data_IF_776041133838
#
_entry.id   IF_776041133838
#
_cell.length_a   1.000
_cell.length_b   1.000
_cell.length_c   1.000
_cell.angle_alpha   90.00
_cell.angle_beta   90.00
_cell.angle_gamma   90.00
#
_symmetry.space_group_name_H-M   'P 1'
#
loop_
_entity.id
_entity.type
_entity.pdbx_description
1 polymer ?
#
# COMPACT_ATOMS: atom_id res chain seq x y z
N UNK A 1 7.51 -94.45 -5.37
CA UNK A 1 6.71 -93.85 -4.07
C UNK A 1 7.10 -92.09 -4.47
N UNK A 2 6.71 -91.13 -5.40
CA UNK A 2 6.77 -89.94 -5.62
C UNK A 2 6.43 -89.16 -5.44
N UNK A 3 6.98 -87.91 -4.53
CA UNK A 3 6.77 -86.99 -3.27
C UNK A 3 6.60 -86.18 -4.52
N UNK A 4 5.45 -85.32 -4.56
CA UNK A 4 5.55 -84.09 -6.03
C UNK A 4 5.48 -82.46 -4.81
N UNK A 5 6.71 -81.80 -4.38
CA UNK A 5 6.78 -80.97 -3.76
C UNK A 5 5.78 -79.77 -5.22
N UNK A 6 4.73 -79.10 -4.12
CA UNK A 6 3.97 -78.04 -4.46
C UNK A 6 4.92 -76.60 -3.99
N UNK A 7 5.27 -75.59 -4.91
CA UNK A 7 5.90 -74.51 -4.90
C UNK A 7 4.67 -73.71 -4.52
N UNK A 8 4.71 -72.45 -3.44
CA UNK A 8 3.53 -71.78 -3.33
C UNK A 8 3.67 -70.14 -3.65
N UNK A 9 3.97 -70.00 -4.40
CA UNK A 9 4.38 -68.03 -5.05
C UNK A 9 3.50 -67.49 -4.07
N UNK A 10 3.69 -66.73 -3.18
CA UNK A 10 3.02 -65.52 -2.60
C UNK A 10 3.69 -64.39 -3.08
N UNK A 11 2.74 -63.67 -4.55
CA UNK A 11 2.89 -62.42 -4.64
C UNK A 11 3.05 -61.57 -3.76
N UNK A 12 3.95 -60.36 -3.31
CA UNK A 12 3.91 -59.85 -2.35
C UNK A 12 3.55 -58.32 -3.52
N UNK A 13 2.06 -57.82 -3.40
CA UNK A 13 1.63 -56.82 -4.17
C UNK A 13 2.33 -55.24 -3.41
N UNK A 14 3.26 -55.14 -3.34
CA UNK A 14 3.75 -53.82 -2.73
C UNK A 14 2.82 -52.57 -3.39
N UNK A 15 2.02 -52.11 -2.74
CA UNK A 15 1.18 -50.73 -2.90
C UNK A 15 1.88 -50.01 -2.71
N UNK A 16 2.60 -49.28 -3.71
CA UNK A 16 2.75 -47.87 -3.14
C UNK A 16 2.09 -46.52 -3.14
N UNK A 17 2.03 -46.32 -1.54
CA UNK A 17 1.80 -45.04 -1.52
C UNK A 17 1.60 -44.09 -2.10
N UNK A 18 1.69 -43.21 -3.17
CA UNK A 18 2.12 -41.76 -3.52
C UNK A 18 1.64 -41.11 -2.44
N UNK A 19 2.17 -40.62 -1.50
CA UNK A 19 2.23 -39.75 -0.49
C UNK A 19 2.68 -38.69 -1.53
N UNK A 20 1.50 -37.59 -1.85
CA UNK A 20 1.59 -36.54 -2.47
C UNK A 20 1.69 -35.51 -1.30
N UNK A 21 2.46 -35.30 -1.03
CA UNK A 21 3.21 -34.42 0.07
C UNK A 21 2.83 -33.20 -0.94
N UNK A 22 1.73 -32.60 -0.10
CA UNK A 22 1.27 -31.24 -0.67
C UNK A 22 2.20 -30.52 -0.04
N UNK A 23 2.59 -29.38 -0.73
CA UNK A 23 3.61 -28.54 -1.21
C UNK A 23 3.66 -27.78 0.25
N UNK A 24 3.83 -27.32 1.69
CA UNK A 24 3.53 -26.36 2.79
C UNK A 24 3.60 -24.75 1.79
N UNK A 25 2.67 -24.34 2.22
CA UNK A 25 2.14 -22.88 1.75
C UNK A 25 3.50 -21.92 1.90
N UNK A 26 4.23 -21.23 1.22
CA UNK A 26 5.00 -20.36 1.25
C UNK A 26 4.81 -19.32 1.92
N UNK A 27 5.22 -18.86 3.50
CA UNK A 27 5.09 -17.79 4.34
C UNK A 27 5.43 -16.58 3.81
N UNK A 28 4.48 -15.40 3.86
CA UNK A 28 5.07 -14.43 2.86
C UNK A 28 4.40 -13.59 4.20
N UNK A 29 5.34 -12.31 4.94
CA UNK A 29 4.51 -11.48 5.59
C UNK A 29 5.20 -10.25 4.70
N UNK A 30 3.94 -9.48 4.78
CA UNK A 30 3.52 -7.93 3.89
C UNK A 30 3.91 -6.91 5.06
N UNK A 31 4.69 -6.39 5.39
CA UNK A 31 4.31 -5.04 6.09
C UNK A 31 3.40 -3.83 5.51
N UNK A 32 2.24 -3.30 6.35
CA UNK A 32 1.83 -1.83 5.31
C UNK A 32 1.90 -0.77 6.24
N UNK A 33 1.86 0.12 6.09
CA UNK A 33 1.97 1.57 6.30
C UNK A 33 1.04 2.45 7.16
N UNK A 34 -0.20 2.29 7.09
CA UNK A 34 -1.86 2.91 7.13
C UNK A 34 -2.64 2.58 7.10
N UNK A 35 -3.54 2.51 8.42
CA UNK A 35 -5.02 2.03 8.14
C UNK A 35 -5.41 3.41 7.40
N UNK A 36 -5.71 3.07 6.17
CA UNK A 36 -6.44 4.19 5.82
C UNK A 36 -7.25 3.42 4.50
N UNK A 37 -7.91 3.79 4.06
CA UNK A 37 -8.76 2.88 2.65
C UNK A 37 -8.40 2.32 1.55
N UNK A 38 -7.58 3.72 1.42
CA UNK A 38 -6.50 3.04 -0.17
C UNK A 38 -5.42 1.78 0.01
N UNK A 39 -5.22 1.18 1.35
CA UNK A 39 -4.79 -0.19 1.64
C UNK A 39 -5.70 -1.65 1.71
N UNK A 40 -6.91 -1.27 1.23
CA UNK A 40 -8.44 -1.82 1.12
C UNK A 40 -8.06 -3.61 0.18
N UNK A 41 -7.51 -2.71 -0.91
CA UNK A 41 -6.86 -3.88 -1.78
C UNK A 41 -5.96 -4.81 -1.35
N UNK A 42 -4.84 -5.15 -0.51
CA UNK A 42 -4.32 -5.86 0.57
C UNK A 42 -5.55 -6.88 1.59
N UNK A 43 -6.16 -5.95 2.03
CA UNK A 43 -7.05 -6.34 3.18
C UNK A 43 -8.20 -7.65 2.26
N UNK A 44 -8.62 -6.84 1.65
CA UNK A 44 -9.68 -7.83 0.79
C UNK A 44 -9.15 -9.07 -0.25
N UNK A 45 -7.75 -9.05 -0.54
CA UNK A 45 -6.83 -10.13 -1.14
C UNK A 45 -6.86 -10.77 0.17
N UNK A 46 -6.76 -10.53 1.45
CA UNK A 46 -6.37 -11.51 2.78
C UNK A 46 -8.22 -11.88 2.82
N UNK A 47 -8.77 -10.94 3.04
CA UNK A 47 -10.26 -11.62 3.31
C UNK A 47 -10.91 -12.63 2.51
N UNK A 48 -10.46 -12.51 2.00
CA UNK A 48 -11.23 -13.27 0.21
C UNK A 48 -10.29 -14.57 -0.26
N UNK A 49 -9.20 -14.91 0.64
CA UNK A 49 -8.12 -15.92 0.41
C UNK A 49 -7.32 -15.84 -0.62
N UNK A 50 -7.20 -15.00 -0.97
CA UNK A 50 -7.01 -14.65 -2.86
C UNK A 50 -5.50 -15.28 -2.93
N UNK A 51 -5.08 -15.23 -1.60
CA UNK A 51 -3.30 -15.31 -1.47
C UNK A 51 -3.03 -17.23 -1.25
N UNK A 52 -4.10 -17.61 -0.56
CA UNK A 52 -3.94 -18.51 -0.24
C UNK A 52 -4.42 -20.00 -1.67
N UNK A 53 -5.38 -18.79 -2.23
CA UNK A 53 -5.44 -19.84 -3.56
C UNK A 53 -4.05 -19.74 -4.78
N UNK A 54 -3.07 -18.98 -4.69
CA UNK A 54 -2.07 -19.11 -4.73
C UNK A 54 -0.75 -19.55 -4.23
N UNK A 55 -1.17 -20.15 -2.73
CA UNK A 55 -0.27 -21.44 -2.22
C UNK A 55 0.30 -20.61 -1.52
N UNK A 56 -0.17 -18.92 -1.05
CA UNK A 56 0.67 -18.17 -0.03
C UNK A 56 0.08 -18.08 1.18
N UNK A 57 0.58 -18.15 2.43
CA UNK A 57 0.13 -17.63 3.71
C UNK A 57 0.42 -16.40 3.76
N UNK A 58 -0.31 -15.59 3.84
CA UNK A 58 -0.12 -14.49 3.82
C UNK A 58 -0.05 -13.78 5.03
N UNK A 59 0.64 -13.26 6.08
CA UNK A 59 0.68 -12.03 7.21
C UNK A 59 0.65 -10.84 6.71
N UNK A 60 -0.48 -10.14 6.78
CA UNK A 60 -0.38 -8.62 6.60
C UNK A 60 0.06 -7.99 7.90
N UNK A 61 0.80 -7.32 8.41
CA UNK A 61 1.41 -6.70 9.84
C UNK A 61 1.31 -5.63 9.46
N UNK A 62 0.51 -4.44 10.67
CA UNK A 62 0.74 -2.96 10.62
C UNK A 62 1.94 -2.44 11.05
N UNK A 63 2.69 -1.83 10.45
CA UNK A 63 4.13 -1.30 11.01
C UNK A 63 3.47 0.31 10.19
N UNK A 64 3.66 1.44 11.34
CA UNK A 64 3.05 2.79 11.04
C UNK A 64 4.48 3.25 10.06
N UNK A 65 4.31 4.41 8.74
CA UNK A 65 4.85 5.23 8.81
C UNK A 65 5.99 4.51 7.58
N UNK A 66 7.39 4.77 8.07
CA UNK A 66 8.63 4.54 7.40
C UNK A 66 9.15 2.84 8.03
N UNK A 67 7.94 2.20 9.06
CA UNK A 67 8.46 1.36 9.86
C UNK A 67 8.70 0.19 8.45
N UNK A 68 7.66 -0.58 8.11
CA UNK A 68 7.88 -1.28 7.13
C UNK A 68 8.35 -1.36 6.33
N UNK A 69 8.87 0.03 5.49
CA UNK A 69 9.72 -0.22 4.73
C UNK A 69 11.09 -0.63 5.02
N UNK A 70 11.87 -0.20 6.61
CA UNK A 70 12.55 -0.54 7.13
C UNK A 70 12.57 -1.85 7.73
N UNK A 71 11.63 -3.18 7.92
CA UNK A 71 11.43 -4.24 8.37
C UNK A 71 11.59 -4.91 7.11
N UNK A 72 11.19 -4.64 6.03
CA UNK A 72 11.42 -4.80 4.59
C UNK A 72 12.90 -5.02 4.05
N UNK A 73 13.76 -3.93 4.53
CA UNK A 73 14.99 -3.94 3.93
C UNK A 73 15.66 -4.39 4.99
N UNK A 74 15.35 -4.31 5.93
CA UNK A 74 16.08 -5.54 7.25
C UNK A 74 15.96 -7.28 6.96
N UNK A 75 15.03 -7.46 6.41
CA UNK A 75 14.60 -8.73 5.67
C UNK A 75 13.16 -9.25 6.98
N UNK A 76 12.92 -8.33 7.65
CA UNK A 76 11.74 -9.18 8.44
C UNK A 76 10.76 -8.94 7.89
N UNK A 77 10.22 -8.44 6.87
CA UNK A 77 9.62 -9.10 5.72
C UNK A 77 9.20 -9.27 4.98
N UNK A 78 9.24 -9.24 4.12
CA UNK A 78 9.37 -10.01 2.73
C UNK A 78 8.84 -8.68 1.66
N UNK A 79 7.51 -8.04 1.50
CA UNK A 79 7.10 -6.78 0.69
C UNK A 79 6.72 -5.64 2.22
N UNK A 80 6.55 -5.06 1.47
CA UNK A 80 6.13 -3.63 1.70
C UNK A 80 4.54 -2.97 1.05
N UNK A 81 3.83 -2.67 1.55
CA UNK A 81 2.44 -2.31 0.90
C UNK A 81 2.39 -0.57 1.60
N UNK A 82 2.33 0.26 0.95
CA UNK A 82 2.41 1.70 1.39
C UNK A 82 3.00 2.54 0.52
N UNK A 83 2.83 4.17 0.50
CA UNK A 83 3.64 5.45 -0.19
C UNK A 83 4.67 5.34 -0.59
N UNK A 84 5.09 5.30 -2.32
CA UNK A 84 6.36 4.78 -2.92
C UNK A 84 7.50 6.20 -2.35
N UNK A 85 7.51 7.16 -2.20
CA UNK A 85 8.09 8.12 -1.57
C UNK A 85 9.84 7.58 -0.42
N UNK A 86 9.24 6.55 0.28
CA UNK A 86 10.26 5.91 1.49
C UNK A 86 11.02 5.11 0.69
N UNK A 87 10.67 4.25 -0.18
CA UNK A 87 11.94 3.44 -0.63
C UNK A 87 12.28 4.22 -2.06
N UNK A 88 11.64 5.13 -2.68
CA UNK A 88 12.66 5.95 -3.47
C UNK A 88 13.78 7.08 -2.55
N UNK A 89 13.63 7.32 -1.64
CA UNK A 89 14.66 8.03 -0.46
C UNK A 89 15.91 6.88 -0.61
N UNK A 90 15.41 5.29 0.37
CA UNK A 90 16.27 4.29 0.60
C UNK A 90 17.14 4.15 -0.43
N UNK A 91 16.44 3.68 -1.94
CA UNK A 91 17.41 3.78 -2.79
C UNK A 91 18.36 4.79 -3.34
N UNK A 92 18.24 5.84 -3.16
CA UNK A 92 18.54 7.48 -3.40
C UNK A 92 19.94 7.05 -2.79
N UNK A 93 20.13 6.39 -1.31
CA UNK A 93 20.45 6.18 -0.30
C UNK A 93 21.58 4.58 -0.50
N UNK A 94 21.31 4.36 -1.75
CA UNK A 94 22.27 3.02 -2.12
C UNK A 94 21.52 1.47 -1.14
N UNK A 95 20.49 1.43 -0.73
CA UNK A 95 19.37 0.38 -0.58
C UNK A 95 19.01 0.22 -2.00
N UNK A 96 17.98 -1.71 -1.75
CA UNK A 96 17.99 -2.11 -2.96
C UNK A 96 16.22 -2.74 -2.92
N UNK A 97 15.39 -1.31 -2.75
CA UNK A 97 14.15 -1.44 -2.68
C UNK A 97 13.12 -1.28 -4.13
N UNK A 98 12.77 -2.29 -4.72
CA UNK A 98 12.07 -2.26 -6.03
C UNK A 98 10.52 -2.13 -6.31
N UNK A 99 9.81 -1.39 -6.28
CA UNK A 99 8.71 -1.27 -7.05
C UNK A 99 7.77 -2.25 -7.62
N UNK A 100 7.29 -2.79 -7.23
CA UNK A 100 6.43 -3.93 -8.38
C UNK A 100 5.12 -3.38 -8.71
N UNK A 101 4.23 -2.93 -7.79
CA UNK A 101 2.86 -2.23 -8.02
C UNK A 101 2.89 -1.00 -8.00
N UNK A 102 1.81 -0.02 -8.58
CA UNK A 102 1.42 1.11 -8.06
C UNK A 102 0.28 1.07 -8.08
N UNK A 103 -0.90 1.39 -7.76
CA UNK A 103 -1.96 1.41 -7.61
C UNK A 103 -3.19 2.46 -7.34
N UNK A 104 -2.94 3.16 -6.72
CA UNK A 104 -3.04 4.73 -6.44
C UNK A 104 -2.29 5.60 -7.45
N UNK A 105 -2.45 6.63 -8.00
CA UNK A 105 -1.96 7.51 -8.52
C UNK A 105 -2.06 9.12 -7.87
N UNK A 106 -1.07 9.25 -7.21
CA UNK A 106 -1.29 10.43 -6.22
C UNK A 106 -1.19 10.38 -5.10
N UNK A 107 -1.38 11.47 -4.17
CA UNK A 107 -1.64 11.72 -2.70
C UNK A 107 -3.08 11.54 -2.52
N UNK A 108 -3.45 10.62 -1.58
CA UNK A 108 -4.72 10.48 -1.25
C UNK A 108 -5.25 10.98 0.20
N UNK A 109 -4.31 12.14 0.70
CA UNK A 109 -4.21 12.90 1.79
C UNK A 109 -4.79 14.23 1.45
N UNK A 110 -5.62 14.76 2.76
CA UNK A 110 -6.03 16.46 2.84
C UNK A 110 -5.06 17.03 3.40
N UNK A 111 -5.33 18.32 4.19
CA UNK A 111 -4.72 19.12 5.62
C UNK A 111 -5.78 19.25 5.67
N UNK A 112 -6.05 18.70 6.68
CA UNK A 112 -7.16 19.69 7.76
C UNK A 112 -6.54 20.23 8.97
N UNK A 113 -7.68 21.25 9.15
CA UNK A 113 -7.73 22.06 10.47
C UNK A 113 -8.37 22.30 11.38
N UNK A 114 -7.97 22.57 12.19
CA UNK A 114 -8.94 23.09 13.06
C UNK A 114 -9.48 24.34 13.41
N UNK A 115 -10.62 24.50 13.82
CA UNK A 115 -10.37 25.99 14.53
C UNK A 115 -9.59 26.82 15.87
N UNK A 116 -9.27 27.77 15.41
CA UNK A 116 -9.82 28.99 14.23
C UNK A 116 -9.17 28.79 13.23
N UNK A 117 -8.40 27.90 12.35
CA UNK A 117 -7.79 28.24 11.04
C UNK A 117 -8.51 27.84 10.56
N UNK A 118 -9.12 29.14 9.49
CA UNK A 118 -9.62 28.73 8.26
C UNK A 118 -8.95 29.22 6.91
N UNK A 119 -7.51 29.13 7.04
CA UNK A 119 -6.97 29.44 5.35
C UNK A 119 -5.55 29.03 5.93
N UNK A 120 -4.89 28.98 5.02
CA UNK A 120 -3.64 28.91 5.03
C UNK A 120 -2.39 29.92 5.50
N UNK A 121 -2.57 31.11 5.59
CA UNK A 121 -2.23 32.01 6.24
C UNK A 121 -2.13 32.11 7.76
N UNK A 122 -3.12 31.61 7.92
CA UNK A 122 -3.82 30.89 9.70
C UNK A 122 -2.30 30.09 10.32
N UNK A 123 -1.87 29.39 9.87
CA UNK A 123 -0.88 28.32 9.91
C UNK A 123 0.23 29.21 10.71
N UNK A 124 0.68 30.29 10.24
CA UNK A 124 1.95 31.10 10.81
C UNK A 124 2.03 30.72 12.55
N UNK A 125 3.01 30.19 12.79
CA UNK A 125 3.76 30.65 14.43
C UNK A 125 2.61 29.31 14.85
N UNK A 126 1.79 28.11 14.17
CA UNK A 126 1.29 26.73 14.26
C UNK A 126 1.86 25.75 14.33
N UNK A 127 1.29 24.62 14.34
CA UNK A 127 1.64 23.44 14.74
C UNK A 127 0.84 22.53 13.45
N UNK A 128 1.78 21.95 12.57
CA UNK A 128 1.30 21.09 12.10
C UNK A 128 1.92 19.46 11.73
N UNK A 129 0.60 18.66 11.94
CA UNK A 129 1.01 17.02 12.59
C UNK A 129 1.52 16.19 11.03
N UNK A 130 2.24 15.47 11.30
CA UNK A 130 2.31 14.19 10.05
C UNK A 130 2.86 12.82 11.43
N UNK A 131 2.76 12.08 10.66
CA UNK A 131 3.10 10.47 10.85
C UNK A 131 4.70 10.69 11.39
N UNK A 132 5.36 10.82 10.79
CA UNK A 132 6.93 10.51 10.99
C UNK A 132 7.28 11.38 10.04
N UNK A 133 9.04 12.21 10.13
CA UNK A 133 9.55 12.94 9.25
C UNK A 133 9.66 11.64 7.65
N UNK A 134 10.00 12.47 6.67
CA UNK A 134 10.61 11.42 5.68
C UNK A 134 9.15 10.69 5.05
N UNK A 135 7.98 10.35 6.00
CA UNK A 135 6.69 9.98 5.51
C UNK A 135 6.22 10.86 4.57
N UNK A 136 5.25 10.32 4.01
CA UNK A 136 4.21 10.71 2.86
C UNK A 136 3.58 12.01 3.47
N UNK A 137 2.93 11.78 4.86
CA UNK A 137 2.13 12.99 5.12
C UNK A 137 3.36 14.22 5.70
N UNK A 138 4.23 13.80 5.80
CA UNK A 138 5.57 15.16 6.01
C UNK A 138 5.63 15.69 4.23
N UNK A 139 5.76 14.91 4.10
CA UNK A 139 6.06 15.00 2.60
C UNK A 139 4.96 16.01 1.92
N UNK A 140 3.55 15.97 2.31
CA UNK A 140 2.27 16.25 1.50
C UNK A 140 2.48 17.71 2.52
N UNK A 141 2.74 17.83 3.52
CA UNK A 141 2.92 18.87 4.46
C UNK A 141 3.90 19.83 4.17
N UNK A 142 4.84 19.77 3.69
CA UNK A 142 6.06 20.31 2.85
C UNK A 142 5.67 20.99 1.90
N UNK A 143 4.90 20.16 0.55
CA UNK A 143 4.59 20.29 -0.29
C UNK A 143 3.32 22.01 -0.36
N UNK A 144 2.33 21.79 0.67
CA UNK A 144 1.12 22.35 0.87
C UNK A 144 1.85 23.73 1.48
N UNK A 145 3.10 23.64 2.32
CA UNK A 145 3.57 24.72 3.37
C UNK A 145 4.45 25.72 1.91
N UNK A 146 5.21 24.69 0.94
CA UNK A 146 5.88 25.39 -0.07
C UNK A 146 4.61 26.17 -0.74
N UNK A 147 3.62 25.75 -1.42
CA UNK A 147 2.40 26.24 -1.96
C UNK A 147 1.95 27.53 -1.65
N UNK A 148 1.72 27.89 0.12
CA UNK A 148 1.46 28.57 0.83
C UNK A 148 2.30 29.41 1.10
N UNK A 149 3.56 29.35 0.40
CA UNK A 149 4.65 30.54 0.75
C UNK A 149 4.98 30.57 2.19
N UNK A 150 4.78 29.35 3.13
CA UNK A 150 5.22 29.28 4.66
C UNK A 150 5.91 27.94 4.53
N UNK A 151 7.35 28.66 5.44
CA UNK A 151 8.80 28.27 5.71
C UNK A 151 8.77 27.14 6.88
N UNK A 152 9.12 26.04 6.91
CA UNK A 152 8.75 25.19 7.92
C UNK A 152 9.74 25.42 8.95
N UNK A 153 9.60 25.46 10.04
CA UNK A 153 10.77 25.44 11.14
C UNK A 153 10.69 27.30 11.53
N UNK A 154 10.23 28.01 10.39
CA UNK A 154 10.14 29.56 10.22
C UNK A 154 8.54 30.31 10.95
N UNK A 155 8.06 29.89 10.26
CA UNK A 155 7.10 29.55 9.95
C UNK A 155 5.53 28.87 10.48
N UNK A 156 5.96 27.78 10.35
CA UNK A 156 5.39 26.56 10.97
C UNK A 156 6.22 25.60 11.42
N UNK A 157 5.78 25.20 12.91
CA UNK A 157 6.41 24.10 13.35
C UNK A 157 5.51 22.42 12.85
N UNK A 158 6.27 22.07 12.12
CA UNK A 158 6.23 20.17 12.03
C UNK A 158 6.01 19.47 12.63
N UNK A 159 5.58 18.40 13.52
CA UNK A 159 5.23 17.78 15.12
C UNK A 159 5.46 16.24 14.36
N UNK A 160 6.00 15.14 14.50
CA UNK A 160 5.66 13.68 14.19
C UNK A 160 5.11 12.95 15.41
N UNK A 161 4.21 12.27 14.64
CA UNK A 161 2.63 11.89 15.96
C UNK A 161 2.74 10.27 16.06
N UNK A 162 3.59 9.57 14.82
CA UNK A 162 3.58 7.95 14.97
C UNK A 162 2.80 7.73 13.59
N UNK A 163 1.84 7.38 13.99
CA UNK A 163 0.85 7.05 13.04
C UNK A 163 -0.38 8.19 12.51
N UNK A 164 -1.54 7.36 11.87
CA UNK A 164 -2.55 8.15 11.49
C UNK A 164 -4.13 8.32 12.86
N UNK A 165 -3.80 7.59 13.29
CA UNK A 165 -4.84 7.49 14.44
C UNK A 165 -4.47 8.48 15.65
N UNK A 166 -3.14 8.94 16.04
CA UNK A 166 -2.10 9.63 16.36
C UNK A 166 -2.18 11.14 16.33
N UNK A 167 -2.22 11.37 14.74
CA UNK A 167 -1.47 12.44 14.21
C UNK A 167 -3.39 12.64 14.10
N UNK A 168 -4.89 11.95 13.93
CA UNK A 168 -5.72 12.49 14.08
C UNK A 168 -6.18 13.00 15.67
N UNK A 169 -5.95 12.14 16.52
CA UNK A 169 -6.32 12.12 17.67
C UNK A 169 -5.41 13.66 18.50
N UNK A 170 -4.58 14.45 17.94
CA UNK A 170 -3.89 15.13 18.22
C UNK A 170 -4.02 16.71 17.93
N UNK A 171 -4.95 16.57 16.75
CA UNK A 171 -5.57 17.34 15.67
C UNK A 171 -6.69 17.39 16.86
N UNK A 172 -7.88 16.75 16.59
CA UNK A 172 -9.01 16.75 17.84
C UNK A 172 -8.82 17.50 18.99
N UNK A 173 -7.35 16.91 19.76
CA UNK A 173 -7.11 17.42 21.45
C UNK A 173 -6.57 18.91 21.24
N UNK A 174 -6.34 19.65 19.98
CA UNK A 174 -5.89 20.77 20.06
C UNK A 174 -4.08 20.91 19.96
N UNK A 175 -3.32 19.76 20.29
CA UNK A 175 -2.07 20.00 20.37
C UNK A 175 -1.08 20.51 18.89
N UNK A 176 -2.16 19.69 17.75
CA UNK A 176 -1.62 20.48 16.71
C UNK A 176 -2.43 21.22 15.92
N UNK A 177 -2.35 22.35 15.23
CA UNK A 177 -3.67 23.04 14.76
C UNK A 177 -4.09 22.59 13.18
N UNK A 178 -3.38 21.85 12.63
CA UNK A 178 -3.70 21.08 11.25
C UNK A 178 -3.25 19.80 11.20
N UNK A 179 -3.14 18.78 10.25
CA UNK A 179 -3.13 17.66 10.13
C UNK A 179 -2.95 16.88 8.71
N UNK A 180 -1.96 16.45 8.10
CA UNK A 180 -2.47 15.58 7.12
C UNK A 180 -2.64 14.42 7.21
N UNK A 181 -3.98 14.14 6.54
CA UNK A 181 -5.18 13.04 6.82
C UNK A 181 -5.69 12.94 5.84
N UNK A 182 -5.41 11.02 5.31
CA UNK A 182 -5.93 10.38 4.51
C UNK A 182 -7.93 10.28 4.72
N UNK A 183 -8.50 9.45 3.83
CA UNK A 183 -10.10 9.13 4.13
C UNK A 183 -9.91 7.67 4.95
N UNK A 184 -10.50 7.33 6.03
CA UNK A 184 -11.47 7.73 6.90
C UNK A 184 -11.62 8.92 7.59
N UNK A 185 -10.20 9.41 8.18
CA UNK A 185 -9.69 10.33 9.10
C UNK A 185 -10.04 11.94 8.79
N UNK A 186 -9.56 12.23 7.22
CA UNK A 186 -9.69 13.43 6.81
C UNK A 186 -11.42 13.62 7.33
N UNK A 187 -12.18 12.17 6.40
CA UNK A 187 -13.43 12.70 6.38
C UNK A 187 -13.93 13.21 7.51
N UNK A 188 -14.00 12.26 8.52
CA UNK A 188 -14.42 12.15 10.11
C UNK A 188 -14.10 13.60 10.73
N UNK A 189 -12.63 14.08 10.33
CA UNK A 189 -12.40 15.67 10.86
C UNK A 189 -13.10 16.53 10.30
N UNK A 190 -13.58 16.30 8.80
CA UNK A 190 -14.35 17.88 8.29
C UNK A 190 -15.45 17.66 8.71
N UNK A 191 -16.87 16.33 9.24
CA UNK A 191 -17.76 15.85 10.12
C UNK A 191 -17.84 16.71 11.40
N UNK A 192 -16.41 17.14 11.79
CA UNK A 192 -16.58 17.47 13.49
C UNK A 192 -16.33 19.13 13.26
N UNK A 193 -16.62 19.41 12.02
CA UNK A 193 -16.63 21.02 11.67
C UNK A 193 -15.06 21.67 11.57
N UNK A 194 -13.98 20.72 11.04
CA UNK A 194 -12.63 21.22 10.69
C UNK A 194 -12.78 21.49 9.08
N UNK A 195 -11.67 22.21 9.23
CA UNK A 195 -11.05 23.03 7.96
C UNK A 195 -10.91 22.14 6.85
N UNK A 196 -11.05 21.24 5.78
CA UNK A 196 -9.58 21.09 4.44
C UNK A 196 -9.37 22.36 3.70
N UNK A 197 -8.02 22.75 4.06
CA UNK A 197 -7.15 23.66 3.71
C UNK A 197 -6.71 22.87 2.18
N UNK A 198 -6.19 21.83 2.42
CA UNK A 198 -5.67 21.59 0.40
C UNK A 198 -6.73 20.34 0.37
N UNK A 199 -6.85 19.98 -0.63
CA UNK A 199 -7.15 18.67 -1.05
C UNK A 199 -6.44 18.13 -2.14
N UNK A 200 -5.15 17.21 -1.84
CA UNK A 200 -4.65 16.65 -2.82
C UNK A 200 -4.77 15.42 -4.00
N UNK A 201 -6.37 14.82 -3.69
CA UNK A 201 -6.95 14.17 -4.84
C UNK A 201 -7.47 14.83 -5.86
N UNK A 202 -7.44 16.19 -5.82
CA UNK A 202 -7.52 17.16 -6.76
C UNK A 202 -6.36 17.30 -7.21
N UNK A 203 -5.51 17.38 -7.28
CA UNK A 203 -4.05 17.26 -7.91
C UNK A 203 -4.32 16.60 -9.06
N UNK A 204 -3.59 17.14 -10.83
CA UNK A 204 -3.27 16.54 -11.97
C UNK A 204 -1.89 15.92 -11.34
N UNK A 205 -0.97 15.88 -10.71
CA UNK A 205 -0.12 15.63 -10.70
C UNK A 205 -0.02 14.06 -10.49
N UNK A 206 0.54 13.26 -11.13
CA UNK A 206 1.14 12.22 -10.95
C UNK A 206 2.41 11.83 -9.83
N UNK A 207 2.15 11.14 -9.17
CA UNK A 207 3.13 10.44 -7.69
C UNK A 207 2.56 8.83 -7.96
N UNK A 208 3.91 8.16 -7.08
CA UNK A 208 3.67 7.04 -7.00
C UNK A 208 3.50 7.05 -5.52
N UNK A 209 1.41 6.31 -5.61
CA UNK A 209 0.24 6.71 -4.24
C UNK A 209 1.20 5.41 -4.00
N UNK A 210 0.24 4.05 -3.22
CA UNK A 210 -0.02 3.39 -3.01
C UNK A 210 0.51 2.31 -3.81
N UNK A 211 1.39 1.32 -3.58
CA UNK A 211 1.59 0.15 -4.28
C UNK A 211 2.49 -0.87 -3.33
N UNK A 212 2.95 -1.87 -3.87
CA UNK A 212 3.34 -3.03 -2.99
C UNK A 212 5.24 -2.81 -3.67
N UNK A 213 6.00 -3.16 -2.28
CA UNK A 213 7.85 -3.02 -2.93
C UNK A 213 8.44 -4.24 -1.96
N UNK A 214 9.36 -4.49 -2.78
CA UNK A 214 10.21 -5.88 -2.07
C UNK A 214 11.76 -5.13 -2.45
N UNK A 215 12.97 -6.01 -2.09
CA UNK A 215 13.95 -5.58 -2.18
C UNK A 215 14.47 -6.49 -4.00
N UNK A 216 14.68 -5.49 -4.80
CA UNK A 216 15.72 -6.35 -5.83
C UNK A 216 16.16 -7.69 -5.45
N UNK A 217 17.12 -7.79 -4.20
CA UNK A 217 17.02 -8.85 -4.46
C UNK A 217 16.26 -10.03 -3.60
N UNK A 218 15.33 -9.75 -2.91
CA UNK A 218 14.05 -10.68 -3.02
C UNK A 218 13.63 -11.11 -3.76
N UNK A 219 13.11 -9.93 -4.80
CA UNK A 219 12.75 -10.51 -6.25
C UNK A 219 13.53 -11.24 -7.45
N UNK A 220 14.73 -10.99 -7.14
CA UNK A 220 15.92 -12.03 -8.01
C UNK A 220 16.05 -13.73 -7.31
N UNK A 221 15.82 -13.68 -6.31
CA UNK A 221 16.11 -14.88 -5.47
C UNK A 221 14.84 -15.74 -5.13
N UNK A 222 13.69 -15.08 -5.46
CA UNK A 222 12.07 -15.65 -5.13
C UNK A 222 11.33 -15.23 -6.16
N UNK A 223 11.64 -15.12 -7.05
CA UNK A 223 10.93 -14.71 -8.56
C UNK A 223 9.12 -15.50 -8.71
N UNK A 224 8.87 -16.68 -8.76
CA UNK A 224 8.08 -17.06 -8.63
C UNK A 224 6.97 -16.94 -7.05
N UNK A 225 7.95 -16.37 -6.12
CA UNK A 225 6.84 -15.97 -5.17
C UNK A 225 6.11 -14.86 -4.96
N UNK A 226 7.39 -13.99 -5.58
CA UNK A 226 7.09 -12.58 -5.76
C UNK A 226 5.79 -12.74 -7.03
N UNK A 227 5.80 -12.88 -8.07
CA UNK A 227 4.70 -13.83 -9.09
C UNK A 227 3.43 -13.44 -8.75
N UNK A 228 3.37 -14.57 -7.37
CA UNK A 228 1.93 -15.23 -7.12
C UNK A 228 1.65 -14.08 -6.09
N UNK A 229 2.77 -13.32 -5.51
CA UNK A 229 1.93 -12.40 -4.44
C UNK A 229 1.31 -10.68 -5.01
N UNK A 230 2.28 -10.54 -6.33
CA UNK A 230 1.44 -9.66 -7.51
C UNK A 230 0.56 -10.12 -7.45
N UNK A 231 0.14 -11.65 -8.38
CA UNK A 231 -1.26 -12.10 -9.02
C UNK A 231 -2.26 -11.44 -7.55
N UNK A 232 -2.08 -11.94 -6.65
CA UNK A 232 -3.19 -11.86 -5.58
C UNK A 232 -3.60 -10.83 -5.22
N UNK A 233 -2.64 -9.25 -5.25
CA UNK A 233 -2.67 -8.35 -4.71
C UNK A 233 -3.36 -7.72 -6.02
N UNK A 234 -3.29 -8.10 -7.12
CA UNK A 234 -3.87 -7.77 -8.33
C UNK A 234 -5.43 -7.79 -8.64
N UNK A 235 -5.57 -9.32 -7.95
CA UNK A 235 -6.82 -9.71 -7.86
C UNK A 235 -7.71 -8.93 -6.83
N UNK A 236 -6.93 -8.75 -5.69
CA UNK A 236 -7.13 -7.58 -4.28
C UNK A 236 -7.71 -6.59 -5.42
N UNK A 237 -7.12 -5.54 -5.73
CA UNK A 237 -7.11 -4.58 -6.37
C UNK A 237 -8.69 -4.77 -7.42
N UNK A 238 -8.84 -5.89 -8.39
CA UNK A 238 -10.36 -5.82 -9.02
C UNK A 238 -11.34 -6.24 -8.09
N UNK A 239 -11.35 -6.55 -6.70
CA UNK A 239 -11.93 -7.29 -6.33
C UNK A 239 -12.63 -6.42 -5.46
N UNK A 240 -11.90 -5.09 -4.77
CA UNK A 240 -12.06 -4.47 -4.09
C UNK A 240 -13.06 -2.75 -4.87
N UNK A 241 -13.05 -3.20 -5.93
CA UNK A 241 -13.77 -2.11 -6.85
C UNK A 241 -14.96 -2.70 -7.24
N UNK A 242 -14.89 -3.80 -6.97
CA UNK A 242 -16.16 -5.04 -7.89
C UNK A 242 -16.73 -5.73 -6.66
N UNK A 243 -16.52 -5.82 -5.29
CA UNK A 243 -17.26 -6.37 -4.07
C UNK A 243 -17.36 -5.44 -3.12
N UNK A 244 -17.90 -4.38 -3.38
CA UNK A 244 -18.59 -3.19 -2.30
C UNK A 244 -18.84 -3.74 -0.91
N UNK A 245 -19.87 -4.70 -0.88
CA UNK A 245 -19.81 -5.51 0.70
C UNK A 245 -18.72 -6.12 1.41
N UNK A 246 -17.84 -6.97 0.44
CA UNK A 246 -17.12 -7.63 1.02
C UNK A 246 -15.29 -6.27 1.61
N UNK A 247 -15.45 -5.15 0.82
CA UNK A 247 -14.87 -4.25 0.47
C UNK A 247 -15.15 -3.59 1.90
N UNK A 248 -16.35 -2.85 2.21
CA UNK A 248 -16.98 -2.70 3.25
C UNK A 248 -16.41 -3.23 4.60
N UNK A 249 -16.53 -4.32 4.48
CA UNK A 249 -16.39 -5.56 6.03
C UNK A 249 -14.61 -5.10 5.84
N UNK A 250 -13.88 -5.25 5.10
CA UNK A 250 -12.77 -5.47 5.21
C UNK A 250 -12.28 -4.05 5.41
N UNK A 251 -12.69 -2.73 5.34
CA UNK A 251 -12.50 -1.23 5.73
C UNK A 251 -13.14 -1.31 7.23
N UNK A 252 -14.21 -1.80 7.83
CA UNK A 252 -14.51 -1.57 9.34
C UNK A 252 -13.87 -2.65 9.85
N UNK A 253 -13.31 -3.72 9.63
CA UNK A 253 -12.46 -4.58 10.57
C UNK A 253 -11.09 -4.14 10.62
N UNK A 254 -10.44 -3.49 9.75
CA UNK A 254 -9.31 -3.26 9.88
C UNK A 254 -8.83 -1.25 10.40
N UNK A 255 -9.62 -0.85 9.97
CA UNK A 255 -10.41 0.56 10.60
C UNK A 255 -10.74 0.76 11.52
N UNK A 256 -10.96 -0.47 12.11
CA UNK A 256 -12.73 -0.38 13.42
C UNK A 256 -13.44 0.50 13.24
N UNK A 257 -13.82 1.13 12.20
CA UNK A 257 -14.59 1.93 11.53
C UNK A 257 -16.33 1.48 12.06
N UNK A 258 -17.23 2.10 12.62
CA UNK A 258 -18.40 0.99 12.96
C UNK A 258 -19.48 1.99 12.21
N UNK A 259 -19.30 3.36 11.64
CA UNK A 259 -19.97 4.11 10.90
C UNK A 259 -20.43 4.16 9.56
N UNK A 260 -21.36 3.45 9.09
CA UNK A 260 -21.90 2.65 7.49
C UNK A 260 -21.57 4.23 6.34
N UNK A 261 -22.42 5.21 6.92
CA UNK A 261 -21.83 6.35 5.93
C UNK A 261 -20.61 6.64 5.75
N UNK A 262 -19.70 6.57 7.12
CA UNK A 262 -18.17 6.84 6.88
C UNK A 262 -17.22 5.70 6.13
N UNK A 263 -18.01 4.45 5.99
CA UNK A 263 -17.55 3.60 5.72
C UNK A 263 -17.15 3.70 3.76
N UNK A 264 -18.96 3.56 4.03
CA UNK A 264 -19.30 4.19 2.35
C UNK A 264 -18.04 5.23 1.37
N UNK A 265 -18.37 6.19 2.28
CA UNK A 265 -17.47 7.51 1.92
C UNK A 265 -15.90 7.32 1.96
N UNK A 266 -15.40 6.46 2.43
CA UNK A 266 -14.44 6.04 2.74
C UNK A 266 -14.26 5.00 1.34
N UNK A 267 -14.61 4.22 1.17
CA UNK A 267 -15.14 3.46 -0.17
C UNK A 267 -15.15 4.18 -1.34
N UNK A 268 -16.28 5.31 -1.36
CA UNK A 268 -16.04 5.63 -2.55
C UNK A 268 -14.94 6.64 -3.09
N UNK A 269 -14.43 7.17 -2.34
CA UNK A 269 -13.13 8.23 -2.22
C UNK A 269 -12.13 7.01 -3.07
N UNK A 270 -11.90 6.41 -2.34
CA UNK A 270 -10.90 5.50 -2.59
C UNK A 270 -10.98 4.89 -4.28
N UNK A 271 -11.59 4.37 -4.20
CA UNK A 271 -12.20 3.81 -5.69
C UNK A 271 -12.30 4.67 -6.99
N UNK A 272 -12.54 6.22 -6.36
CA UNK A 272 -11.81 6.82 -7.80
C UNK A 272 -10.47 6.43 -7.68
N UNK A 273 -9.46 6.65 -7.29
CA UNK A 273 -8.16 7.14 -7.09
C UNK A 273 -7.34 5.56 -7.43
N UNK A 274 -7.56 4.35 -6.77
CA UNK A 274 -7.65 3.14 -7.64
C UNK A 274 -7.96 2.23 -8.97
N UNK A 275 -6.42 2.20 -9.48
CA UNK A 275 -6.35 1.85 -10.83
C UNK A 275 -6.72 0.23 -11.02
N UNK A 276 -7.52 -0.36 -12.06
CA UNK A 276 -7.26 -1.79 -12.47
C UNK A 276 -6.00 -2.11 -12.78
N UNK A 277 -5.37 -1.20 -13.36
CA UNK A 277 -3.95 -2.12 -14.36
C UNK A 277 -3.20 -0.97 -13.30
N UNK A 278 -2.42 -1.81 -12.10
CA UNK A 278 -1.35 -0.98 -11.17
C UNK A 278 0.10 -0.43 -11.73
N UNK A 279 0.07 -0.34 -12.58
CA UNK A 279 1.49 0.09 -13.35
C UNK A 279 2.50 1.46 -12.64
N UNK A 280 3.46 1.27 -12.40
CA UNK A 280 4.30 2.36 -12.21
C UNK A 280 4.58 3.24 -13.87
N UNK A 281 4.80 4.86 -13.75
CA UNK A 281 5.04 5.32 -14.49
C UNK A 281 6.37 6.06 -14.39
N UNK A 282 7.11 6.26 -15.52
CA UNK A 282 8.44 7.60 -15.31
C UNK A 282 7.83 8.53 -14.66
N UNK A 283 6.68 9.31 -15.75
CA UNK A 283 6.41 10.90 -14.90
C UNK A 283 6.24 10.69 -13.69
N UNK A 284 5.19 9.50 -12.82
CA UNK A 284 5.09 9.29 -11.19
C UNK A 284 6.42 9.58 -10.57
N UNK A 285 7.60 8.73 -11.05
CA UNK A 285 8.64 8.70 -10.20
C UNK A 285 9.41 9.44 -10.38
N UNK A 286 9.38 10.19 -11.97
CA UNK A 286 10.40 11.50 -11.93
C UNK A 286 10.08 13.00 -11.03
N UNK A 287 8.71 13.07 -10.78
CA UNK A 287 7.93 13.80 -10.19
C UNK A 287 8.07 13.66 -8.36
N UNK A 288 8.35 12.42 -8.00
CA UNK A 288 9.04 11.61 -6.68
C UNK A 288 10.18 12.39 -6.83
N UNK A 289 11.28 12.19 -7.31
CA UNK A 289 12.96 12.66 -7.61
C UNK A 289 12.66 13.99 -7.70
N UNK A 290 12.15 14.75 -8.52
CA UNK A 290 12.27 16.37 -8.48
C UNK A 290 12.06 17.15 -7.19
N UNK A 291 10.67 16.61 -6.48
CA UNK A 291 10.58 16.67 -5.25
C UNK A 291 10.95 16.70 -4.52
N UNK A 292 12.28 15.76 -4.35
CA UNK A 292 13.23 15.32 -3.52
C UNK A 292 14.45 15.75 -3.96
N UNK A 293 14.85 16.74 -4.85
CA UNK A 293 16.03 17.09 -5.61
C UNK A 293 16.73 18.51 -4.32
N UNK A 294 15.77 19.06 -3.64
CA UNK A 294 15.99 20.44 -2.73
C UNK A 294 17.00 19.07 -1.53
N UNK A 295 16.42 18.19 -0.88
CA UNK A 295 17.16 17.59 0.10
C UNK A 295 17.79 16.77 -0.17
N UNK A 296 17.94 16.01 -1.29
CA UNK A 296 18.86 14.95 -1.61
C UNK A 296 19.04 15.46 -3.65
N UNK A 297 20.59 15.79 -3.68
CA UNK A 297 21.14 16.07 -5.06
C UNK A 297 21.42 14.66 -6.19
N UNK A 298 21.50 13.48 -5.23
CA UNK A 298 21.63 12.50 -6.33
C UNK A 298 20.42 12.32 -6.92
N UNK A 299 18.71 13.13 -6.26
CA UNK A 299 17.28 12.73 -7.24
C UNK A 299 17.78 13.05 -8.56
N UNK A 300 18.20 14.32 -8.44
CA UNK A 300 18.46 14.96 -10.03
C UNK A 300 18.75 14.27 -11.18
N UNK A 301 19.76 13.10 -10.78
CA UNK A 301 20.29 12.39 -11.95
C UNK A 301 19.92 10.69 -12.10
N UNK A 302 19.11 10.37 -11.07
CA UNK A 302 18.47 9.69 -11.05
C UNK A 302 17.53 9.10 -12.27
N UNK A 303 17.81 7.86 -12.72
CA UNK A 303 16.79 7.31 -13.38
C UNK A 303 15.51 6.82 -13.58
N UNK A 304 14.64 7.20 -13.60
CA UNK A 304 13.30 6.46 -12.64
C UNK A 304 13.15 5.26 -12.81
N UNK A 305 13.37 4.74 -14.07
CA UNK A 305 13.60 3.04 -14.60
C UNK A 305 14.38 2.47 -13.46
N UNK A 306 15.40 2.73 -12.81
CA UNK A 306 15.63 2.15 -12.02
C UNK A 306 15.42 1.85 -10.51
N UNK A 307 13.74 2.28 -10.25
CA UNK A 307 12.96 2.09 -9.29
C UNK A 307 12.34 1.46 -8.82
N UNK A 308 11.72 0.89 -10.32
CA UNK A 308 10.31 0.01 -10.14
C UNK A 308 10.76 -0.89 -11.44
N UNK A 309 9.92 -2.04 -11.22
CA UNK A 309 9.58 -3.15 -12.40
C UNK A 309 7.92 -3.48 -12.91
N UNK A 310 7.91 -3.36 -13.96
CA UNK A 310 6.15 -3.52 -14.77
C UNK A 310 5.85 -4.61 -14.87
N UNK A 311 7.37 -5.79 -15.09
CA UNK A 311 7.27 -7.01 -15.60
C UNK A 311 6.41 -8.11 -15.15
N UNK A 312 5.97 -8.30 -13.90
CA UNK A 312 4.69 -8.63 -13.22
C UNK A 312 3.33 -8.27 -13.77
N UNK A 313 3.27 -7.02 -13.65
CA UNK A 313 1.97 -6.72 -14.59
C UNK A 313 1.54 -6.87 -16.10
N UNK A 314 3.20 -6.78 -17.16
CA UNK A 314 2.93 -6.92 -18.22
C UNK A 314 2.69 -8.61 -18.62
N UNK A 315 3.58 -9.77 -17.98
CA UNK A 315 3.25 -11.06 -17.15
C UNK A 315 1.46 -11.53 -17.44
N UNK A 316 1.18 -10.56 -16.52
CA UNK A 316 -0.74 -10.47 -16.00
C UNK A 316 -1.67 -10.39 -17.21
N UNK A 317 -1.20 -9.09 -17.87
CA UNK A 317 -1.79 -8.43 -19.10
C UNK A 317 -1.87 -9.83 -20.31
N UNK A 318 -0.32 -10.09 -20.41
CA UNK A 318 -0.25 -11.35 -21.65
C UNK A 318 -1.14 -12.75 -21.47
N UNK A 319 -0.97 -12.79 -20.14
CA UNK A 319 -1.73 -13.88 -19.89
C UNK A 319 -2.96 -13.71 -19.59
N UNK A 320 -4.14 -13.01 -20.33
CA UNK A 320 -5.22 -12.77 -20.34
C UNK A 320 -5.70 -12.68 -19.13
N UNK A 321 -4.98 -12.49 -17.52
CA UNK A 321 -5.56 -12.74 -16.24
C UNK A 321 -6.49 -11.12 -16.32
N UNK A 322 -6.22 -10.25 -16.66
CA UNK A 322 -6.80 -8.95 -16.69
C UNK A 322 -8.48 -9.24 -17.02
N UNK A 323 -8.30 -9.91 -18.38
CA UNK A 323 -9.73 -10.57 -18.60
C UNK A 323 -10.36 -11.39 -17.70
N UNK A 324 -10.05 -12.39 -17.15
CA UNK A 324 -10.76 -13.27 -16.53
C UNK A 324 -11.42 -11.95 -15.21
N UNK A 325 -10.64 -11.30 -14.79
CA UNK A 325 -10.61 -10.54 -13.42
C UNK A 325 -11.93 -9.78 -13.79
N UNK A 326 -11.87 -9.26 -15.44
CA UNK A 326 -13.12 -8.09 -15.46
C UNK A 326 -14.08 -9.10 -15.23
N UNK A 327 -14.32 -10.34 -16.68
CA UNK A 327 -15.35 -11.20 -16.09
C UNK A 327 -15.79 -11.57 -14.68
N UNK A 328 -15.09 -11.85 -13.63
CA UNK A 328 -15.26 -12.01 -12.38
C UNK A 328 -15.62 -10.94 -11.74
N UNK A 329 -15.06 -9.42 -11.66
CA UNK A 329 -15.34 -8.54 -10.71
C UNK A 329 -15.98 -7.31 -11.77
N UNK A 330 -17.50 -7.59 -12.71
CA UNK A 330 -17.94 -6.88 -13.55
C UNK A 330 -18.07 -5.28 -13.45
N UNK A 331 -18.46 -5.32 -12.04
CA UNK A 331 -19.03 -3.83 -11.30
C UNK A 331 -17.52 -2.96 -11.22
N UNK A 332 -16.56 -3.65 -11.07
CA UNK A 332 -15.12 -2.89 -11.10
C UNK A 332 -15.01 -1.85 -11.99
N UNK A 333 -15.46 -2.21 -13.19
CA UNK A 333 -15.16 -0.92 -14.77
C UNK A 333 -16.04 -0.55 -14.78
N UNK A 334 -17.39 0.11 -13.42
CA UNK A 334 -18.33 0.64 -13.34
C UNK A 334 -17.94 1.76 -12.36
#
# INVERSE_FOLDING_TARGET
MKKTFRLLLIGIAIGGVLNTAEAQPLQIKVGYTALAGSFTPLWIAKELDLFERQGIQCSPIYMPSTLAYQAMLAGETNFAVGASIPPVQARLGGADPLILVTYTNGFTFSVVASPPVQQPGDLRGKRVGVTRFGAPTDFGARIALKQWGLIPAKDVTIIQLGGLPEAFAALKGGSVQAAVLPPPFSTEAMRQGMVQLIDFNQSDIEFIGVGLTSTARFVSTHDEATRRVVRALVEGIWAFKGNRESTLRAIEKYTRLTDRNLLEETYQSNRKVVRLTPRTTDAAVRNVLEALADQNPKARAANPQDFYTNRYIDELEQSGFMRELAARYPDALR
#
